data_IF_045410219212
#
_entry.id   IF_045410219212
#
_cell.length_a   1.000
_cell.length_b   1.000
_cell.length_c   1.000
_cell.angle_alpha   90.00
_cell.angle_beta   90.00
_cell.angle_gamma   90.00
#
_symmetry.space_group_name_H-M   'P 1'
#
loop_
_entity.id
_entity.type
_entity.pdbx_description
1 polymer ?
#
# COMPACT_ATOMS: atom_id res chain seq x y z
N UNK A 1 14.77 -6.64 -13.19
CA UNK A 1 13.80 -6.84 -12.48
C UNK A 1 13.59 -5.12 -11.80
N UNK A 2 14.79 -4.96 -11.37
CA UNK A 2 14.94 -3.28 -10.63
C UNK A 2 14.94 -1.99 -11.55
N UNK A 3 15.31 -2.67 -12.91
CA UNK A 3 15.16 -1.22 -13.71
C UNK A 3 13.84 -1.04 -13.69
N UNK A 4 12.93 -2.02 -13.85
CA UNK A 4 11.08 -2.27 -14.35
C UNK A 4 10.55 -1.58 -12.84
N UNK A 5 11.08 -1.51 -11.89
CA UNK A 5 11.03 -0.82 -10.40
C UNK A 5 11.28 0.53 -10.80
N UNK A 6 12.59 0.74 -11.04
CA UNK A 6 12.45 2.45 -11.66
C UNK A 6 12.19 2.86 -12.43
N UNK A 7 11.28 2.07 -13.89
CA UNK A 7 10.26 2.54 -14.35
C UNK A 7 9.10 2.80 -13.80
N UNK A 8 9.00 1.98 -13.46
CA UNK A 8 7.50 2.47 -12.18
C UNK A 8 7.46 3.74 -11.13
N UNK A 9 8.46 3.33 -10.61
CA UNK A 9 8.45 4.52 -9.30
C UNK A 9 8.92 5.98 -9.91
N UNK A 10 9.10 5.93 -11.33
CA UNK A 10 9.12 7.66 -12.19
C UNK A 10 8.23 7.70 -12.17
N UNK A 11 7.50 6.61 -12.80
CA UNK A 11 6.03 6.96 -13.51
C UNK A 11 5.08 7.48 -12.08
N UNK A 12 5.54 6.74 -10.46
CA UNK A 12 4.42 7.60 -9.56
C UNK A 12 4.92 8.83 -9.44
N UNK A 13 6.53 8.78 -9.26
CA UNK A 13 6.82 10.32 -9.42
C UNK A 13 5.87 11.13 -10.29
N UNK A 14 5.80 11.10 -11.53
CA UNK A 14 5.06 12.22 -12.72
C UNK A 14 3.87 12.11 -12.41
N UNK A 15 3.11 10.61 -11.80
CA UNK A 15 1.85 11.37 -11.08
C UNK A 15 1.72 12.12 -10.22
N UNK A 16 2.17 12.35 -8.81
CA UNK A 16 2.73 13.31 -8.02
C UNK A 16 2.81 14.59 -8.07
N UNK A 17 3.95 14.88 -9.78
CA UNK A 17 4.51 16.28 -9.73
C UNK A 17 3.24 16.48 -10.53
N UNK A 18 2.44 15.68 -11.51
CA UNK A 18 1.35 16.53 -12.10
C UNK A 18 0.29 17.25 -11.02
N UNK A 19 -0.13 16.94 -9.85
CA UNK A 19 -0.93 17.03 -9.17
C UNK A 19 -0.74 17.80 -8.05
N UNK A 20 1.03 18.21 -7.85
CA UNK A 20 1.85 18.85 -6.90
C UNK A 20 0.83 20.14 -6.49
N UNK A 21 0.02 20.95 -6.94
CA UNK A 21 -0.72 21.85 -6.51
C UNK A 21 -1.74 21.42 -5.33
N UNK A 22 -2.32 20.32 -5.81
CA UNK A 22 -3.28 19.48 -4.83
C UNK A 22 -2.57 18.94 -3.11
N UNK A 23 -1.05 18.92 -3.35
CA UNK A 23 -0.07 18.58 -2.41
C UNK A 23 0.34 19.67 -1.59
N UNK A 24 0.77 20.81 -2.42
CA UNK A 24 0.90 21.91 -1.47
C UNK A 24 -0.18 22.69 -1.07
N UNK A 25 -1.02 22.68 -1.73
CA UNK A 25 -2.75 23.28 -0.92
C UNK A 25 -2.60 22.66 0.39
N UNK A 26 -2.52 21.49 1.05
CA UNK A 26 -2.77 20.55 2.07
C UNK A 26 -1.58 20.12 2.33
N UNK A 27 -0.60 20.67 3.15
CA UNK A 27 0.87 20.51 3.60
C UNK A 27 0.54 18.96 4.63
N UNK A 28 -0.86 18.74 5.33
CA UNK A 28 -1.07 17.25 5.74
C UNK A 28 -1.02 15.97 4.81
N UNK A 29 -1.13 16.55 3.72
CA UNK A 29 -0.69 15.22 2.97
C UNK A 29 0.37 15.13 1.91
N UNK A 30 1.36 16.07 2.26
CA UNK A 30 2.46 16.05 2.09
C UNK A 30 3.66 15.37 3.46
N UNK A 31 2.78 15.07 4.38
CA UNK A 31 3.80 14.25 5.31
C UNK A 31 2.86 13.13 5.46
N UNK A 32 1.61 12.62 5.26
CA UNK A 32 1.08 11.14 5.38
C UNK A 32 1.50 10.97 3.75
N UNK A 33 1.54 11.00 2.52
CA UNK A 33 1.54 10.54 1.40
C UNK A 33 3.36 9.34 1.48
N UNK A 34 4.48 9.96 1.94
CA UNK A 34 5.39 8.86 1.76
C UNK A 34 5.24 7.49 2.83
N UNK A 35 4.53 8.17 4.19
CA UNK A 35 4.08 6.95 5.13
C UNK A 35 2.98 5.96 4.44
N UNK A 36 1.57 6.44 3.65
CA UNK A 36 1.00 5.35 3.04
C UNK A 36 1.27 4.75 1.57
N UNK A 37 2.09 5.78 0.90
CA UNK A 37 3.28 4.90 0.00
C UNK A 37 3.88 3.47 0.56
N UNK A 38 4.32 3.82 1.82
CA UNK A 38 5.33 2.80 2.40
C UNK A 38 4.53 1.76 3.14
N UNK A 39 3.15 2.12 3.62
CA UNK A 39 1.85 1.36 4.55
C UNK A 39 1.94 0.06 3.43
N UNK A 40 1.50 0.34 2.01
CA UNK A 40 1.09 -0.67 1.04
C UNK A 40 2.29 -1.09 0.87
N UNK A 41 3.02 -0.79 0.36
CA UNK A 41 4.58 -1.98 -0.06
C UNK A 41 4.88 -2.62 0.99
N UNK A 42 5.12 -1.75 1.99
CA UNK A 42 5.73 -2.89 3.40
C UNK A 42 4.45 -4.15 3.44
N UNK A 43 3.58 -3.67 3.61
CA UNK A 43 2.34 -4.93 4.20
C UNK A 43 2.24 -6.14 3.52
N UNK A 44 2.67 -5.43 2.17
CA UNK A 44 2.50 -6.22 0.75
C UNK A 44 3.91 -7.08 0.57
N UNK A 45 5.08 -6.83 0.97
CA UNK A 45 6.45 -7.16 1.12
C UNK A 45 5.98 -8.44 2.06
N UNK A 46 5.98 -8.07 3.11
CA UNK A 46 5.57 -8.75 4.49
C UNK A 46 4.88 -10.05 4.40
N UNK A 47 3.39 -9.98 3.24
CA UNK A 47 2.50 -10.84 2.80
C UNK A 47 3.16 -11.75 2.00
N UNK A 48 4.00 -11.18 0.90
CA UNK A 48 4.74 -12.15 0.14
C UNK A 48 5.90 -13.19 0.69
N UNK A 49 6.71 -12.63 1.79
CA UNK A 49 7.51 -13.31 1.77
C UNK A 49 7.13 -14.24 3.17
N UNK A 50 6.00 -13.91 4.12
CA UNK A 50 5.02 -15.63 4.71
C UNK A 50 4.44 -16.63 3.59
N UNK A 51 4.16 -16.18 2.40
CA UNK A 51 3.67 -16.56 1.39
C UNK A 51 4.80 -17.73 0.48
N UNK A 52 5.89 -17.23 0.32
CA UNK A 52 6.96 -17.67 -0.11
C UNK A 52 7.41 -18.62 1.12
N UNK A 53 7.79 -18.47 2.23
CA UNK A 53 7.79 -19.20 3.39
C UNK A 53 6.95 -20.55 3.49
N UNK A 54 5.79 -20.34 3.09
CA UNK A 54 4.71 -21.46 3.20
C UNK A 54 4.82 -22.02 1.89
N UNK A 55 4.84 -21.88 0.63
CA UNK A 55 5.40 -22.25 -0.04
C UNK A 55 6.55 -23.31 -0.20
N UNK A 56 7.61 -22.77 0.57
CA UNK A 56 8.87 -23.73 0.81
C UNK A 56 8.88 -24.74 2.26
N UNK A 57 7.80 -24.60 2.20
CA UNK A 57 7.25 -25.89 3.53
C UNK A 57 5.86 -26.43 3.03
N UNK A 58 5.95 -26.34 1.62
CA UNK A 58 5.05 -27.85 1.03
C UNK A 58 3.32 -26.95 0.89
N UNK A 59 3.30 -25.96 1.62
CA UNK A 59 1.69 -25.74 1.77
C UNK A 59 1.48 -25.50 0.62
N UNK A 60 2.10 -25.95 -0.34
CA UNK A 60 1.33 -25.35 -1.86
C UNK A 60 0.02 -26.01 -2.52
N UNK A 61 -0.31 -26.89 -2.29
CA UNK A 61 -1.19 -27.60 -2.62
C UNK A 61 -2.95 -27.40 -3.13
N UNK A 62 -3.38 -26.31 -1.83
CA UNK A 62 -4.52 -25.55 -2.25
C UNK A 62 -4.73 -24.48 -1.38
N UNK A 63 -4.35 -23.18 -1.99
CA UNK A 63 -4.59 -21.89 -1.96
C UNK A 63 -5.93 -21.48 -0.97
N UNK A 64 -6.86 -21.70 -1.27
CA UNK A 64 -8.09 -21.44 -1.17
C UNK A 64 -8.43 -21.84 0.15
N UNK A 65 -8.22 -22.97 0.79
CA UNK A 65 -7.99 -23.94 1.81
C UNK A 65 -7.26 -23.69 2.66
N UNK A 66 -6.22 -23.11 2.34
CA UNK A 66 -5.05 -23.03 3.27
C UNK A 66 -5.24 -22.27 4.24
N UNK A 67 -5.33 -22.38 5.95
CA UNK A 67 -5.29 -22.18 6.79
C UNK A 67 -4.41 -21.27 7.26
N UNK A 68 -3.10 -21.24 6.87
CA UNK A 68 -1.56 -20.74 6.48
C UNK A 68 -1.63 -19.44 6.02
N UNK A 69 -2.24 -19.63 4.70
CA UNK A 69 -2.47 -18.43 3.54
C UNK A 69 -3.54 -17.53 4.50
N UNK A 70 -4.99 -17.96 4.54
CA UNK A 70 -5.89 -17.11 5.11
C UNK A 70 -5.84 -16.22 6.77
N UNK A 71 -4.69 -17.04 7.95
CA UNK A 71 -4.63 -16.45 8.48
C UNK A 71 -3.26 -15.71 8.22
N UNK A 72 -2.17 -15.05 7.76
CA UNK A 72 -1.27 -14.27 6.83
C UNK A 72 -2.64 -13.34 6.31
N UNK A 73 -3.12 -13.67 5.39
CA UNK A 73 -4.22 -12.50 4.59
C UNK A 73 -4.83 -11.83 6.10
N UNK A 74 -5.69 -12.26 7.10
CA UNK A 74 -5.88 -11.63 7.84
C UNK A 74 -5.09 -10.66 8.89
N UNK A 75 -3.98 -11.69 9.39
CA UNK A 75 -2.98 -10.75 10.30
C UNK A 75 -2.49 -9.43 9.47
N UNK A 76 -2.02 -9.44 7.71
CA UNK A 76 -1.58 -8.38 7.23
C UNK A 76 -2.77 -7.25 6.93
N UNK A 77 -4.75 -7.31 7.18
CA UNK A 77 -5.57 -6.92 6.94
C UNK A 77 -5.47 -6.14 8.11
N UNK A 78 -5.04 -6.62 9.50
CA UNK A 78 -4.99 -6.08 10.52
C UNK A 78 -3.87 -5.02 10.83
N UNK A 79 -2.73 -5.64 10.52
CA UNK A 79 -1.96 -4.84 10.42
C UNK A 79 -1.68 -3.52 9.66
N UNK A 80 -2.06 -3.70 8.20
CA UNK A 80 -2.48 -2.17 8.15
C UNK A 80 -3.66 -1.51 7.99
N UNK A 81 -4.71 -2.04 8.76
CA UNK A 81 -5.76 -1.10 9.41
C UNK A 81 -4.75 -0.64 10.98
N UNK A 82 -4.42 -1.27 11.23
CA UNK A 82 -3.98 -0.32 12.22
C UNK A 82 -2.58 0.64 12.08
N UNK A 83 -1.91 0.31 10.93
CA UNK A 83 -1.11 1.32 10.71
C UNK A 83 -1.61 2.81 9.87
N UNK A 84 -2.19 1.90 9.47
CA UNK A 84 -3.33 3.57 8.75
C UNK A 84 -4.21 4.81 9.69
N UNK A 85 -5.05 3.52 10.68
CA UNK A 85 -5.57 4.48 11.64
C UNK A 85 -4.18 5.31 12.35
N UNK A 86 -3.29 4.45 13.20
CA UNK A 86 -2.25 5.21 13.55
C UNK A 86 -1.84 6.56 12.95
N UNK A 87 -0.82 6.46 11.75
CA UNK A 87 -0.86 7.45 10.54
C UNK A 87 -1.93 8.70 10.69
N UNK A 88 -3.35 8.37 10.33
CA UNK A 88 -4.15 9.11 10.24
C UNK A 88 -4.17 10.05 11.54
N UNK A 89 -4.19 9.20 13.00
CA UNK A 89 -3.97 10.13 14.26
C UNK A 89 -2.65 11.04 14.39
N UNK A 90 -1.40 10.59 14.13
CA UNK A 90 -0.31 10.99 14.07
C UNK A 90 -0.33 11.97 13.17
N UNK A 91 -0.66 12.14 11.69
CA UNK A 91 -0.65 13.46 11.06
C UNK A 91 -1.87 14.40 11.46
N UNK A 92 -2.84 14.20 12.52
CA UNK A 92 -4.15 15.19 12.67
C UNK A 92 -3.43 15.56 14.24
N UNK A 93 -2.81 15.11 14.62
CA UNK A 93 -1.78 15.62 16.08
C UNK A 93 -0.72 16.60 15.46
N UNK A 94 0.13 16.36 14.30
CA UNK A 94 1.07 17.12 13.76
C UNK A 94 0.16 18.14 13.32
N UNK A 95 -0.65 17.99 12.29
CA UNK A 95 -1.23 19.70 11.42
C UNK A 95 -2.12 20.02 12.93
N UNK A 96 -2.64 19.65 14.09
CA UNK A 96 -2.80 20.65 14.57
C UNK A 96 -2.10 21.22 15.72
N UNK A 97 -0.39 20.57 16.24
CA UNK A 97 0.23 21.60 16.94
C UNK A 97 1.09 22.50 15.87
N UNK A 98 0.58 22.20 14.50
CA UNK A 98 1.10 23.28 13.61
C UNK A 98 0.21 24.28 13.65
N UNK A 99 -0.81 24.32 14.04
CA UNK A 99 -1.78 25.70 13.59
C UNK A 99 -2.30 25.24 12.44
N UNK A 100 -2.57 23.73 12.17
CA UNK A 100 -2.93 23.53 10.73
C UNK A 100 -4.73 23.28 10.77
N UNK A 101 -5.14 23.49 10.00
CA UNK A 101 -6.92 23.58 9.84
C UNK A 101 -7.39 22.58 8.91
N UNK A 102 -6.37 21.36 8.63
CA UNK A 102 -6.41 20.59 7.44
C UNK A 102 -7.96 19.45 7.87
N UNK A 103 -9.44 19.39 7.36
CA UNK A 103 -10.14 19.01 7.33
C UNK A 103 -9.77 17.62 8.07
N UNK A 104 -10.87 16.96 9.51
CA UNK A 104 -10.56 15.54 9.83
C UNK A 104 -10.99 14.90 8.60
N UNK A 105 -12.09 15.45 7.91
CA UNK A 105 -12.81 14.42 6.98
C UNK A 105 -12.16 14.02 5.93
N UNK A 106 -10.88 15.11 5.41
CA UNK A 106 -9.85 14.91 4.48
C UNK A 106 -8.70 13.74 4.80
N UNK A 107 -8.37 13.72 5.84
CA UNK A 107 -7.25 13.06 6.49
C UNK A 107 -8.16 11.31 7.11
N UNK A 108 -9.10 11.26 7.21
CA UNK A 108 -10.05 9.95 7.02
C UNK A 108 -10.31 9.29 5.83
N UNK A 109 -10.32 10.40 4.67
CA UNK A 109 -11.29 10.18 3.69
C UNK A 109 -9.56 9.23 2.51
N UNK A 110 -8.76 9.88 3.25
CA UNK A 110 -7.62 9.85 2.03
C UNK A 110 -7.05 8.22 2.80
N UNK A 111 -6.86 8.44 3.77
CA UNK A 111 -6.86 6.87 4.72
C UNK A 111 -7.82 5.84 4.41
N UNK A 112 -8.64 5.85 4.30
CA UNK A 112 -9.69 4.94 3.59
C UNK A 112 -9.22 4.55 2.61
N UNK A 113 -9.44 5.52 1.45
CA UNK A 113 -9.34 5.48 -0.10
C UNK A 113 -7.64 4.52 -0.09
N UNK A 114 -6.75 4.76 0.61
CA UNK A 114 -5.62 4.00 0.01
C UNK A 114 -5.41 2.78 1.16
N UNK A 115 -5.94 2.71 1.68
CA UNK A 115 -6.41 1.33 2.54
C UNK A 115 -7.24 0.54 1.64
N UNK A 116 -8.08 0.61 1.40
CA UNK A 116 -9.21 0.08 0.62
C UNK A 116 -8.99 -0.45 -0.88
N UNK A 117 -7.50 0.58 -1.79
CA UNK A 117 -6.88 0.20 -2.61
C UNK A 117 -5.58 -0.71 -2.46
N UNK A 118 -4.78 -1.05 -1.29
CA UNK A 118 -3.96 -1.95 -0.95
C UNK A 118 -4.73 -3.32 -0.62
N UNK A 119 -5.61 -3.42 0.47
CA UNK A 119 -6.54 -4.37 0.19
C UNK A 119 -6.76 -4.79 -0.77
N UNK A 120 -7.73 -4.26 -2.09
CA UNK A 120 -8.47 -4.63 -3.11
C UNK A 120 -7.08 -4.88 -4.30
N UNK A 121 -5.96 -4.45 -4.22
CA UNK A 121 -5.30 -4.23 -5.28
C UNK A 121 -3.96 -5.02 -4.74
N UNK A 122 -3.05 -4.26 -3.62
CA UNK A 122 -1.70 -4.91 -3.54
C UNK A 122 -1.99 -6.23 -2.57
N UNK A 123 -2.71 -6.80 -2.16
CA UNK A 123 -2.49 -7.81 -1.46
C UNK A 123 -3.26 -8.76 -2.36
N UNK A 124 -4.05 -8.11 -3.45
CA UNK A 124 -4.36 -9.48 -4.35
C UNK A 124 -3.15 -9.76 -5.13
N UNK A 125 -2.53 -8.92 -5.95
CA UNK A 125 -1.24 -8.84 -6.80
C UNK A 125 -0.18 -9.75 -5.84
N UNK A 126 -0.31 -9.32 -4.27
CA UNK A 126 0.84 -10.16 -3.79
C UNK A 126 0.57 -11.43 -3.63
N UNK A 127 -0.53 -12.17 -3.68
CA UNK A 127 -0.79 -13.53 -3.37
C UNK A 127 -0.86 -14.32 -4.97
N UNK A 128 -0.64 -13.35 -6.20
CA UNK A 128 -1.04 -13.74 -7.53
C UNK A 128 0.55 -13.63 -7.97
N UNK A 129 1.41 -12.89 -7.53
CA UNK A 129 2.56 -13.13 -7.92
C UNK A 129 3.34 -13.93 -7.18
N UNK A 130 2.94 -14.08 -5.85
CA UNK A 130 3.90 -15.41 -5.20
C UNK A 130 3.26 -16.93 -5.23
N UNK A 131 1.92 -17.01 -6.37
CA UNK A 131 2.04 -17.98 -6.35
C UNK A 131 2.32 -18.48 -7.99
N UNK A 132 2.81 -17.19 -9.07
CA UNK A 132 2.87 -17.01 -10.58
C UNK A 132 4.30 -17.43 -10.05
N UNK A 133 5.20 -16.96 -9.12
CA UNK A 133 6.40 -17.32 -8.27
C UNK A 133 7.00 -18.31 -8.37
N UNK A 134 6.39 -19.08 -7.43
CA UNK A 134 6.07 -20.45 -7.51
C UNK A 134 5.88 -21.21 -8.36
N UNK A 135 5.13 -21.36 -9.17
CA UNK A 135 4.94 -21.95 -10.38
C UNK A 135 6.14 -22.16 -11.07
N UNK A 136 6.58 -21.11 -11.30
CA UNK A 136 7.79 -20.69 -12.14
C UNK A 136 9.19 -21.28 -11.76
N UNK A 137 9.27 -21.35 -10.69
CA UNK A 137 10.53 -22.24 -9.47
C UNK A 137 11.06 -21.33 -9.59
N UNK A 138 10.76 -19.39 -9.35
CA UNK A 138 11.13 -18.47 -9.35
C UNK A 138 11.13 -18.60 -7.83
N UNK A 139 12.14 -17.42 -7.26
CA UNK A 139 12.00 -17.04 -5.24
C UNK A 139 11.09 -16.10 -5.20
N UNK A 140 10.23 -16.34 -4.79
CA UNK A 140 8.69 -14.77 -4.24
C UNK A 140 9.62 -13.71 -3.66
N UNK A 141 11.06 -14.31 -2.95
CA UNK A 141 11.15 -12.87 -2.23
C UNK A 141 12.30 -12.19 -2.96
N UNK A 142 12.92 -12.78 -4.20
CA UNK A 142 13.73 -11.77 -5.60
C UNK A 142 12.97 -11.39 -6.16
N UNK A 143 11.42 -11.78 -6.54
CA UNK A 143 10.49 -11.51 -7.63
C UNK A 143 9.31 -10.36 -7.07
N UNK A 144 8.50 -10.69 -6.24
CA UNK A 144 7.63 -10.56 -5.98
C UNK A 144 7.55 -9.22 -5.00
N UNK A 145 8.68 -9.24 -4.00
CA UNK A 145 8.86 -8.07 -2.95
C UNK A 145 9.05 -6.60 -3.89
N UNK A 146 9.93 -6.48 -4.93
CA UNK A 146 10.51 -5.32 -5.29
C UNK A 146 8.99 -4.84 -6.38
N UNK A 147 8.60 -5.81 -6.62
CA UNK A 147 7.17 -5.58 -7.06
C UNK A 147 6.30 -5.04 -6.80
N UNK A 148 5.87 -5.65 -5.50
CA UNK A 148 4.88 -5.24 -4.31
C UNK A 148 5.15 -3.75 -3.48
N UNK A 149 6.75 -3.54 -3.47
CA UNK A 149 6.96 -2.64 -2.99
C UNK A 149 6.75 -1.17 -4.04
N UNK A 150 6.61 -1.46 -5.20
CA UNK A 150 6.67 -0.40 -6.75
C UNK A 150 5.05 0.05 -6.66
N UNK A 151 4.33 -1.19 -6.38
CA UNK A 151 2.88 -1.14 -6.54
C UNK A 151 2.70 -0.23 -5.18
N UNK A 152 2.69 -0.80 -3.96
CA UNK A 152 2.00 -0.08 -2.99
C UNK A 152 2.64 1.55 -2.95
N UNK A 153 3.76 2.01 -3.78
CA UNK A 153 3.95 3.25 -4.13
C UNK A 153 3.03 4.02 -5.04
N UNK A 154 2.36 3.09 -6.27
CA UNK A 154 1.24 3.50 -6.37
C UNK A 154 -0.06 3.75 -6.22
N UNK A 155 -0.25 2.91 -5.34
CA UNK A 155 -1.30 2.66 -4.62
C UNK A 155 -1.71 3.76 -3.70
N UNK A 156 -0.25 4.60 -2.73
CA UNK A 156 -1.11 5.19 -2.11
C UNK A 156 -0.80 6.87 -2.81
N UNK A 157 -0.17 6.66 -3.67
CA UNK A 157 -0.61 7.96 -4.23
C UNK A 157 -1.56 8.42 -5.45
N UNK A 158 -1.98 6.91 -5.81
CA UNK A 158 -3.56 6.97 -6.74
C UNK A 158 -4.22 7.02 -5.25
N UNK A 159 -4.24 6.55 -4.72
CA UNK A 159 -5.17 6.54 -3.57
C UNK A 159 -5.50 7.42 -2.50
N UNK A 160 -4.64 8.92 -2.39
CA UNK A 160 -4.48 10.05 -2.16
C UNK A 160 -5.20 11.39 -3.52
N UNK A 161 -5.00 11.30 -4.57
CA UNK A 161 -5.26 11.78 -5.94
C UNK A 161 -7.73 11.18 -5.71
N UNK A 162 -7.66 9.72 -5.68
CA UNK A 162 -8.65 9.45 -5.68
C UNK A 162 -9.57 9.91 -4.51
N UNK A 163 -9.10 9.79 -3.05
CA UNK A 163 -9.51 10.87 -2.18
C UNK A 163 -10.48 12.04 -2.47
N UNK A 164 -9.36 12.99 -2.74
CA UNK A 164 -9.60 14.34 -2.86
C UNK A 164 -10.34 14.59 -4.19
N UNK A 165 -10.24 13.98 -5.14
CA UNK A 165 -11.35 13.75 -6.27
C UNK A 165 -12.85 13.90 -5.90
N UNK A 166 -12.80 12.43 -5.06
CA UNK A 166 -14.45 12.29 -4.35
C UNK A 166 -14.59 13.48 -3.29
N UNK A 167 -14.05 13.71 -2.61
CA UNK A 167 -14.33 15.17 -1.15
C UNK A 167 -14.56 16.25 -2.53
N UNK A 168 -14.20 16.30 -3.36
CA UNK A 168 -14.30 17.88 -4.70
C UNK A 168 -15.50 17.28 -5.56
N UNK A 169 -15.97 16.25 -5.45
CA UNK A 169 -17.50 15.61 -5.76
C UNK A 169 -18.41 15.80 -4.97
N UNK A 170 -18.45 15.87 -3.60
CA UNK A 170 -19.63 16.01 -2.73
C UNK A 170 -19.52 17.29 -2.36
#
# INVERSE_FOLDING_TARGET
MLIITCFLAVGVGQIMGAEEHILVSWPTLLIMLPVLMKIGGDTGSMFGARLSSAFHLGFSNNIKDNPVIRNNLIAVLIIGFVSIVFVCIVAFLIDFYRGGHTPVLLLITVSACVYLIDVVFVYTMTIALSFISHRYGLDPDDTVIPIIASLGDLSGVVGVFIAVLLLYLL
#
